data_IF_799560950612
#
_entry.id   IF_799560950612
#
_cell.length_a   1.000
_cell.length_b   1.000
_cell.length_c   1.000
_cell.angle_alpha   90.00
_cell.angle_beta   90.00
_cell.angle_gamma   90.00
#
_symmetry.space_group_name_H-M   'P 1'
#
loop_
_entity.id
_entity.type
_entity.pdbx_description
1 polymer ?
#
# COMPACT_ATOMS: atom_id res chain seq x y z
N UNK A 1 -21.82 -12.37 -21.26
CA UNK A 1 -21.25 -11.86 -20.61
C UNK A 1 -20.45 -10.61 -20.51
N UNK A 2 -21.30 -9.94 -19.86
CA UNK A 2 -21.76 -8.48 -19.97
C UNK A 2 -20.36 -7.13 -19.79
N UNK A 3 -20.08 -6.59 -20.72
CA UNK A 3 -19.08 -5.47 -20.89
C UNK A 3 -18.51 -5.15 -18.99
N UNK A 4 -19.35 -5.00 -18.69
CA UNK A 4 -18.97 -4.76 -16.72
C UNK A 4 -17.94 -5.25 -15.89
N UNK A 5 -18.04 -7.26 -16.16
CA UNK A 5 -17.60 -7.92 -15.45
C UNK A 5 -15.78 -8.03 -16.01
N UNK A 6 -15.81 -7.38 -17.28
CA UNK A 6 -14.54 -7.34 -17.48
C UNK A 6 -13.73 -5.98 -17.23
N UNK A 7 -14.54 -4.94 -17.28
CA UNK A 7 -13.95 -3.67 -16.20
C UNK A 7 -13.14 -4.23 -15.06
N UNK A 8 -14.58 -4.71 -14.21
CA UNK A 8 -14.02 -5.28 -12.96
C UNK A 8 -12.76 -6.26 -12.56
N UNK A 9 -12.61 -7.23 -13.60
CA UNK A 9 -11.63 -7.99 -14.11
C UNK A 9 -10.41 -7.44 -14.10
N UNK A 10 -10.37 -5.93 -14.86
CA UNK A 10 -9.33 -4.98 -15.23
C UNK A 10 -8.86 -4.33 -13.75
N UNK A 11 -9.93 -3.82 -13.25
CA UNK A 11 -8.98 -3.69 -11.70
C UNK A 11 -8.83 -3.64 -11.07
N UNK A 12 -9.23 -5.26 -10.35
CA UNK A 12 -8.46 -6.39 -9.66
C UNK A 12 -7.19 -6.29 -9.89
N UNK A 13 -7.41 -6.39 -11.34
CA UNK A 13 -5.40 -6.85 -11.81
C UNK A 13 -4.72 -5.71 -11.58
N UNK A 14 -5.21 -4.30 -11.98
CA UNK A 14 -4.33 -2.90 -11.65
C UNK A 14 -4.24 -3.16 -9.97
N UNK A 15 -4.61 -3.38 -9.00
CA UNK A 15 -4.69 -3.53 -7.65
C UNK A 15 -3.48 -4.16 -7.35
N UNK A 16 -3.40 -4.80 -8.09
CA UNK A 16 -2.47 -6.68 -7.52
C UNK A 16 -1.45 -6.01 -8.22
N UNK A 17 -1.58 -5.28 -9.44
CA UNK A 17 -0.22 -4.67 -9.79
C UNK A 17 0.62 -3.73 -8.77
N UNK A 18 -0.30 -2.77 -8.37
CA UNK A 18 -0.13 -1.74 -7.70
C UNK A 18 0.40 -1.81 -6.39
N UNK A 19 -0.33 -2.91 -5.56
CA UNK A 19 0.13 -3.80 -4.84
C UNK A 19 1.59 -3.93 -4.53
N UNK A 20 1.57 -5.59 -5.20
CA UNK A 20 2.71 -5.90 -5.52
C UNK A 20 4.24 -5.07 -6.22
N UNK A 21 4.01 -3.82 -6.68
CA UNK A 21 4.68 -2.54 -7.31
C UNK A 21 4.84 -1.72 -5.76
N UNK A 22 4.42 -1.62 -4.91
CA UNK A 22 4.45 -0.44 -3.85
C UNK A 22 5.54 -2.13 -2.48
N UNK A 23 5.08 -3.28 -2.90
CA UNK A 23 6.01 -3.76 -1.99
C UNK A 23 7.67 -4.42 -2.50
N UNK A 24 7.35 -4.20 -4.48
CA UNK A 24 8.78 -4.17 -4.94
C UNK A 24 9.84 -3.10 -4.61
N UNK A 25 8.66 -1.86 -4.13
CA UNK A 25 9.24 0.15 -3.61
C UNK A 25 9.67 -0.63 -2.34
N UNK A 26 9.45 -1.30 -1.69
CA UNK A 26 9.79 -1.43 0.10
C UNK A 26 10.93 -1.94 -0.07
N UNK A 27 11.17 -2.60 -1.11
CA UNK A 27 13.28 -2.80 -1.33
C UNK A 27 14.12 -2.21 -1.10
N UNK A 28 13.72 -0.85 -1.78
CA UNK A 28 14.35 0.19 -1.36
C UNK A 28 14.92 0.99 0.18
N UNK A 29 13.86 0.71 1.28
CA UNK A 29 13.92 1.33 2.60
C UNK A 29 15.10 0.47 3.18
N UNK A 30 14.49 -1.64 2.64
CA UNK A 30 15.34 -2.24 3.27
C UNK A 30 17.13 -2.00 2.60
N UNK A 31 17.30 -1.04 1.47
CA UNK A 31 18.81 -0.93 1.21
C UNK A 31 19.29 0.03 1.90
N UNK A 32 18.09 1.28 2.68
CA UNK A 32 18.75 2.15 2.94
C UNK A 32 18.67 1.40 4.90
N UNK A 33 18.30 0.42 5.22
CA UNK A 33 18.59 -0.22 6.05
C UNK A 33 20.05 -1.14 6.26
N UNK A 34 20.20 -2.26 4.86
CA UNK A 34 21.70 -2.55 4.73
C UNK A 34 22.28 -1.29 5.05
N UNK A 35 22.50 -0.46 4.59
CA UNK A 35 23.30 0.54 4.35
C UNK A 35 23.69 1.31 5.57
N UNK A 36 22.66 1.29 6.13
CA UNK A 36 22.80 1.82 8.05
C UNK A 36 23.60 1.45 8.70
N UNK A 37 23.44 -0.28 8.44
CA UNK A 37 24.18 -1.62 9.59
C UNK A 37 25.51 -1.09 8.87
N UNK A 38 25.72 -1.21 7.54
CA UNK A 38 27.14 -1.48 6.85
C UNK A 38 28.30 0.08 7.52
N UNK A 39 27.23 0.95 7.34
CA UNK A 39 28.22 2.52 7.79
C UNK A 39 28.38 2.21 9.63
N UNK A 40 27.29 1.20 10.23
CA UNK A 40 27.80 1.25 11.76
C UNK A 40 28.89 -0.05 11.78
N UNK A 41 28.91 -0.82 10.86
CA UNK A 41 29.79 -1.50 10.92
C UNK A 41 31.36 -1.58 11.13
N UNK A 42 31.03 -0.88 9.75
CA UNK A 42 33.13 -0.09 9.48
C UNK A 42 33.24 1.38 9.88
N UNK A 43 32.04 1.55 11.19
CA UNK A 43 32.67 2.69 11.80
C UNK A 43 33.82 2.60 12.96
N UNK A 44 35.51 3.01 12.27
CA UNK A 44 36.50 2.98 13.27
C UNK A 44 36.38 3.99 13.93
N UNK A 45 36.42 4.12 15.25
CA UNK A 45 36.47 4.32 16.45
C UNK A 45 36.54 5.76 16.91
N UNK A 46 36.64 6.69 16.00
CA UNK A 46 37.62 7.65 16.03
C UNK A 46 36.44 9.38 15.65
N UNK A 47 35.24 9.28 14.81
CA UNK A 47 34.27 10.42 14.95
C UNK A 47 33.05 10.14 15.19
N UNK A 48 32.37 10.91 16.59
CA UNK A 48 31.34 10.59 16.87
C UNK A 48 29.77 11.08 16.02
N UNK A 49 30.50 11.69 15.17
CA UNK A 49 29.35 12.44 14.47
C UNK A 49 28.86 11.34 13.18
N UNK A 50 29.06 10.34 12.68
CA UNK A 50 29.22 9.58 11.79
C UNK A 50 28.11 8.46 12.14
N UNK A 51 28.37 7.69 13.59
CA UNK A 51 27.87 6.94 14.54
C UNK A 51 26.51 7.49 14.41
N UNK A 52 25.80 8.99 14.71
CA UNK A 52 24.10 9.49 14.50
C UNK A 52 23.58 9.44 13.43
N UNK A 53 24.68 9.75 11.61
CA UNK A 53 24.39 9.53 11.15
C UNK A 53 23.80 8.22 10.11
N UNK A 54 24.73 7.06 10.91
CA UNK A 54 23.94 5.94 10.47
C UNK A 54 23.49 5.19 11.68
N UNK A 55 22.70 5.68 12.43
CA UNK A 55 21.51 5.24 13.60
C UNK A 55 20.35 5.82 12.78
N UNK A 56 20.44 7.21 12.81
CA UNK A 56 19.29 8.11 12.17
C UNK A 56 18.63 7.49 10.42
N UNK A 57 19.78 7.13 9.33
CA UNK A 57 19.53 6.64 8.78
C UNK A 57 18.45 5.08 8.58
N UNK A 58 19.33 4.20 9.66
CA UNK A 58 18.94 2.79 9.95
C UNK A 58 17.16 3.07 10.41
N UNK A 59 16.89 3.77 11.52
CA UNK A 59 15.83 4.05 12.10
C UNK A 59 14.73 4.81 10.93
N UNK A 60 14.92 5.79 10.37
CA UNK A 60 14.22 5.81 8.98
C UNK A 60 14.03 4.44 7.99
N UNK A 61 14.58 4.17 7.44
CA UNK A 61 15.11 2.68 6.89
C UNK A 61 13.96 1.53 7.54
N UNK A 62 13.98 1.59 8.78
CA UNK A 62 13.03 0.79 9.46
C UNK A 62 11.51 1.09 9.71
N UNK A 63 11.19 2.47 9.87
CA UNK A 63 9.76 3.05 10.18
C UNK A 63 9.54 2.85 8.55
N UNK A 64 10.04 3.65 7.30
CA UNK A 64 9.42 3.27 5.92
C UNK A 64 9.15 2.05 5.89
N UNK A 65 10.06 0.99 5.95
CA UNK A 65 9.74 -0.34 5.72
C UNK A 65 8.69 -0.92 6.17
N UNK A 66 8.38 -0.79 7.35
CA UNK A 66 7.34 -0.92 8.21
C UNK A 66 5.96 -0.57 7.62
N UNK A 67 6.34 1.01 7.08
CA UNK A 67 5.21 1.80 6.59
C UNK A 67 4.39 1.22 5.07
N UNK A 68 5.46 0.95 4.49
CA UNK A 68 5.14 0.49 2.96
C UNK A 68 4.82 -0.96 2.73
N UNK A 69 5.32 -1.92 3.89
CA UNK A 69 4.48 -3.21 3.72
C UNK A 69 3.53 -2.86 4.99
N UNK A 70 2.94 -2.64 5.22
CA UNK A 70 1.85 -2.45 6.07
C UNK A 70 0.88 -1.60 5.26
N UNK A 71 0.75 -0.53 4.30
CA UNK A 71 0.44 0.18 3.47
C UNK A 71 0.19 -1.17 2.22
N UNK A 72 0.93 -1.66 1.71
CA UNK A 72 1.00 -2.69 0.59
C UNK A 72 0.18 -3.91 1.06
N UNK A 73 0.27 -4.44 2.21
CA UNK A 73 -0.68 -5.51 2.51
C UNK A 73 -2.15 -4.78 2.92
N UNK A 74 -2.51 -3.80 3.66
CA UNK A 74 -3.60 -3.31 3.66
C UNK A 74 -4.37 -3.04 2.15
N UNK A 75 -3.47 -2.95 0.78
CA UNK A 75 -3.98 -2.42 -0.40
C UNK A 75 -4.30 -3.63 -1.19
N UNK A 76 -3.60 -4.96 -0.64
CA UNK A 76 -3.91 -6.25 -1.33
C UNK A 76 -5.28 -6.67 0.14
N UNK A 77 -5.69 -6.76 0.95
CA UNK A 77 -6.86 -6.57 1.74
C UNK A 77 -7.97 -6.35 1.35
N UNK A 78 -7.50 -4.95 1.07
CA UNK A 78 -9.00 -4.18 0.30
C UNK A 78 -9.31 -4.25 -1.04
N UNK A 79 -8.16 -4.82 -1.97
CA UNK A 79 -8.64 -5.94 -3.10
C UNK A 79 -9.47 -7.09 -2.96
N UNK A 80 -8.92 -7.74 -1.74
CA UNK A 80 -9.74 -9.03 -1.69
C UNK A 80 -10.92 -8.71 -0.87
N UNK A 81 -10.72 -8.38 -0.27
CA UNK A 81 -12.83 -7.61 0.59
C UNK A 81 -13.32 -7.06 -0.92
N UNK A 82 -12.90 -6.47 -1.68
CA UNK A 82 -13.85 -5.96 -2.66
C UNK A 82 -13.93 -7.11 -3.73
N UNK A 83 -13.38 -8.44 -3.76
CA UNK A 83 -13.78 -9.56 -5.17
C UNK A 83 -14.64 -10.10 -3.85
N UNK A 84 -14.73 -10.32 -2.45
CA UNK A 84 -15.78 -11.22 -1.38
C UNK A 84 -16.47 -10.74 -1.32
N UNK A 85 -16.98 -9.42 -1.70
CA UNK A 85 -17.61 -8.60 -1.53
C UNK A 85 -18.25 -7.90 0.30
N UNK A 86 -17.22 -7.93 0.83
CA UNK A 86 -17.35 -7.69 2.34
C UNK A 86 -17.17 -6.44 3.17
N UNK A 87 -17.58 -6.26 4.27
CA UNK A 87 -17.42 -5.06 4.97
C UNK A 87 -17.38 -4.11 4.11
N UNK A 88 -18.09 -2.99 3.63
CA UNK A 88 -18.33 -2.10 2.95
C UNK A 88 -17.67 -0.73 3.55
N UNK A 89 -18.01 -0.14 4.82
CA UNK A 89 -16.99 0.82 5.84
C UNK A 89 -15.47 0.92 5.78
N UNK A 90 -15.06 -0.25 5.95
CA UNK A 90 -13.28 -0.58 6.13
C UNK A 90 -13.02 -0.57 4.78
N UNK A 91 -13.19 -1.25 3.40
CA UNK A 91 -13.11 -1.06 1.83
C UNK A 91 -13.02 0.38 1.38
N UNK A 92 -14.21 1.05 2.05
CA UNK A 92 -14.38 2.57 1.93
C UNK A 92 -13.30 3.44 2.37
N UNK A 93 -13.28 2.89 3.52
CA UNK A 93 -12.10 4.45 4.59
C UNK A 93 -10.74 4.06 3.73
N UNK A 94 -10.26 2.54 3.93
CA UNK A 94 -8.94 1.72 2.83
C UNK A 94 -8.84 3.09 1.74
N UNK A 95 -9.78 2.88 0.69
CA UNK A 95 -9.84 3.81 -0.35
C UNK A 95 -9.54 5.02 -0.21
N UNK A 96 -9.90 5.83 0.69
CA UNK A 96 -9.76 7.02 0.89
C UNK A 96 -8.52 7.02 1.55
N UNK A 97 -7.36 6.44 2.33
CA UNK A 97 -6.42 6.18 2.90
C UNK A 97 -5.41 6.17 1.04
N UNK A 98 -5.74 5.21 0.68
CA UNK A 98 -4.82 4.69 -0.37
C UNK A 98 -4.78 6.09 -1.60
N UNK A 99 -6.00 6.74 -1.67
CA UNK A 99 -5.78 8.17 -2.46
C UNK A 99 -5.03 9.06 -2.03
N UNK A 100 -4.54 8.83 -0.35
CA UNK A 100 -3.18 9.92 -0.01
C UNK A 100 -1.94 9.04 -0.33
N UNK A 101 -1.89 8.02 -1.24
CA UNK A 101 -0.36 7.51 -1.36
C UNK A 101 0.20 7.55 -2.46
N UNK A 102 -0.01 9.07 -3.60
CA UNK A 102 -0.09 9.07 -4.46
C UNK A 102 -0.40 9.15 -5.66
N UNK A 103 -0.18 9.23 -7.08
CA UNK A 103 -0.71 9.19 -8.16
C UNK A 103 -1.62 7.85 -8.64
N UNK A 104 -0.83 6.82 -8.66
CA UNK A 104 -2.08 5.82 -8.56
C UNK A 104 -2.33 5.11 -7.28
N UNK A 105 -1.99 5.59 -6.53
CA UNK A 105 -3.27 5.47 -4.99
C UNK A 105 -4.79 6.11 -5.42
N UNK A 106 -4.36 7.30 -5.87
CA UNK A 106 -5.73 8.46 -6.15
C UNK A 106 -6.52 7.26 -7.26
N UNK A 107 -5.96 6.87 -8.58
CA UNK A 107 -6.66 6.58 -9.38
C UNK A 107 -7.36 5.46 -8.92
N UNK A 108 -6.66 4.42 -8.11
CA UNK A 108 -7.59 2.80 -7.37
C UNK A 108 -8.35 3.59 -6.58
N UNK A 109 -7.65 4.30 -5.51
CA UNK A 109 -8.92 4.78 -4.62
C UNK A 109 -10.22 5.46 -5.01
N UNK A 110 -10.17 6.01 -6.17
CA UNK A 110 -11.24 7.08 -6.49
C UNK A 110 -12.16 6.21 -7.41
N UNK A 111 -11.54 4.97 -8.05
CA UNK A 111 -12.04 4.10 -8.91
C UNK A 111 -12.87 2.86 -7.84
N UNK A 112 -12.26 2.78 -7.07
CA UNK A 112 -13.02 2.11 -5.67
C UNK A 112 -13.92 2.70 -5.40
N UNK A 113 -14.25 3.90 -4.65
CA UNK A 113 -14.73 4.75 -4.29
C UNK A 113 -16.17 4.39 -5.61
N UNK A 114 -15.92 4.93 -6.53
CA UNK A 114 -16.87 4.69 -8.22
C UNK A 114 -17.86 3.47 -7.96
N UNK A 115 -17.06 2.20 -8.08
CA UNK A 115 -17.41 0.83 -7.87
C UNK A 115 -17.97 0.82 -6.47
N UNK A 116 -18.14 0.78 -5.74
CA UNK A 116 -18.57 0.91 -4.18
C UNK A 116 -19.97 1.63 -4.01
N UNK A 117 -20.03 2.83 -4.91
CA UNK A 117 -20.71 3.90 -4.96
C UNK A 117 -22.22 3.16 -6.28
N UNK A 118 -21.86 2.42 -7.17
CA UNK A 118 -22.46 1.34 -7.75
C UNK A 118 -23.83 0.69 -6.85
N UNK A 119 -24.93 1.25 -7.02
CA UNK A 119 -26.20 0.48 -6.59
C UNK A 119 -26.35 -1.05 -6.40
N UNK A 120 -25.82 -1.71 -7.51
CA UNK A 120 -25.66 -3.12 -7.89
C UNK A 120 -24.29 -3.71 -6.61
N UNK A 121 -23.63 -2.71 -6.39
CA UNK A 121 -22.22 -3.24 -5.34
C UNK A 121 -23.06 -3.37 -4.11
N UNK A 122 -23.77 -2.28 -3.36
CA UNK A 122 -24.07 -2.07 -1.87
C UNK A 122 -25.36 -2.81 -1.69
N UNK A 123 -26.22 -3.41 -2.78
CA UNK A 123 -27.03 -4.71 -2.69
C UNK A 123 -26.18 -5.65 -2.61
N UNK A 124 -25.00 -6.09 -3.26
CA UNK A 124 -23.97 -7.39 -2.83
C UNK A 124 -23.27 -7.57 -1.38
N UNK A 125 -23.37 -5.97 -0.94
CA UNK A 125 -23.33 -5.97 0.41
C UNK A 125 -23.71 -5.21 1.59
N UNK A 126 -25.21 -5.91 1.38
CA UNK A 126 -25.94 -6.27 2.31
C UNK A 126 -26.56 -4.35 2.69
N UNK A 127 -26.03 -3.46 2.27
CA UNK A 127 -26.75 -2.25 2.22
C UNK A 127 -28.16 -1.77 1.97
N UNK A 128 -28.70 -1.16 3.11
CA UNK A 128 -30.12 -0.82 2.01
C UNK A 128 -30.21 0.14 1.44
N UNK A 129 -30.78 0.58 0.37
CA UNK A 129 -29.97 1.47 -0.68
C UNK A 129 -30.77 3.09 -0.31
#
# INVERSE_FOLDING_TARGET
MTSEDHNLRIFKILYIIKGILTLVFSIIPLLYIFFGIYLFQFHDKHDDDSTIGGAIVMTIGIVLFLFFVAMGILTLLTAKYLGEKRNYDFVFVMAIINCLTGILGIILGIFTIIELNKTNVKRLFGKPV
#
